data_IF_041077628843
#
_entry.id   IF_041077628843
#
_cell.length_a   1.000
_cell.length_b   1.000
_cell.length_c   1.000
_cell.angle_alpha   90.00
_cell.angle_beta   90.00
_cell.angle_gamma   90.00
#
_symmetry.space_group_name_H-M   'P 1'
#
loop_
_entity.id
_entity.type
_entity.pdbx_description
1 polymer ?
#
# COMPACT_ATOMS: atom_id res chain seq x y z
N UNK A 1 0.45 -7.26 -26.13
CA UNK A 1 0.42 -7.27 -24.85
C UNK A 1 1.90 -7.52 -24.22
N UNK A 2 2.96 -7.35 -24.98
CA UNK A 2 4.56 -7.59 -25.09
C UNK A 2 5.06 -6.19 -24.58
N UNK A 3 4.74 -5.31 -25.08
CA UNK A 3 5.16 -3.56 -25.20
C UNK A 3 4.61 -3.26 -23.68
N UNK A 4 3.44 -3.54 -23.71
CA UNK A 4 2.78 -2.75 -22.13
C UNK A 4 3.17 -3.20 -20.85
N UNK A 5 4.20 -4.36 -20.91
CA UNK A 5 4.88 -4.62 -19.54
C UNK A 5 5.98 -4.79 -19.62
N UNK A 6 6.79 -4.45 -20.65
CA UNK A 6 8.13 -3.89 -20.73
C UNK A 6 8.22 -2.10 -20.11
N UNK A 7 8.71 -2.15 -18.96
CA UNK A 7 8.50 -0.13 -18.71
C UNK A 7 7.41 0.11 -18.24
N UNK A 8 6.81 -0.67 -17.77
CA UNK A 8 5.15 -0.56 -17.18
C UNK A 8 5.20 0.51 -15.82
N UNK A 9 4.79 1.81 -15.73
CA UNK A 9 4.84 2.36 -14.32
C UNK A 9 3.77 2.42 -14.11
N UNK A 10 3.24 1.39 -13.34
CA UNK A 10 1.96 1.80 -12.70
C UNK A 10 1.22 2.78 -12.20
N UNK A 11 -0.08 2.72 -12.72
CA UNK A 11 -1.12 4.07 -12.46
C UNK A 11 -0.56 4.21 -10.86
N UNK A 12 -0.94 5.60 -10.25
CA UNK A 12 -0.53 6.25 -9.27
C UNK A 12 -1.47 7.21 -8.67
N UNK A 13 -2.09 7.23 -7.62
CA UNK A 13 -3.01 7.16 -6.70
C UNK A 13 -2.91 9.09 -6.42
N UNK A 14 -3.58 10.14 -6.82
CA UNK A 14 -3.78 11.36 -5.69
C UNK A 14 -3.57 11.31 -4.45
N UNK A 15 -3.38 12.27 -3.54
CA UNK A 15 -3.76 12.42 -2.23
C UNK A 15 -5.13 12.82 -2.29
N UNK A 16 -5.90 13.99 -2.77
CA UNK A 16 -6.86 14.63 -2.60
C UNK A 16 -7.39 14.20 -3.83
N UNK A 17 -9.16 15.34 -3.54
CA UNK A 17 -10.13 14.98 -4.78
C UNK A 17 -10.87 13.97 -4.86
N UNK A 18 -10.97 13.45 -3.64
CA UNK A 18 -12.38 12.40 -3.52
C UNK A 18 -13.20 12.32 -2.01
N UNK A 19 -14.38 12.53 -2.34
CA UNK A 19 -14.99 12.28 -1.03
C UNK A 19 -15.71 10.50 -0.70
N UNK A 20 -15.81 10.86 0.29
CA UNK A 20 -16.31 8.89 0.48
C UNK A 20 -17.80 8.46 -0.05
N UNK A 21 -18.66 9.55 -0.73
CA UNK A 21 -19.90 9.90 -0.92
C UNK A 21 -19.81 10.01 -2.43
N UNK A 22 -19.51 9.18 -3.21
CA UNK A 22 -19.32 9.50 -5.26
C UNK A 22 -20.26 8.47 -5.81
N UNK A 23 -21.27 8.66 -6.40
CA UNK A 23 -22.07 7.87 -7.53
C UNK A 23 -20.70 7.52 -8.65
N UNK A 24 -20.11 8.60 -9.13
CA UNK A 24 -19.27 7.66 -9.81
C UNK A 24 -18.04 6.73 -9.61
N UNK A 25 -17.79 6.92 -8.22
CA UNK A 25 -16.80 6.02 -7.90
C UNK A 25 -16.96 4.50 -7.37
N UNK A 26 -15.92 3.81 -7.28
CA UNK A 26 -16.13 2.78 -6.28
C UNK A 26 -14.72 2.99 -5.33
N UNK A 27 -14.97 2.18 -3.71
CA UNK A 27 -14.03 2.28 -2.80
C UNK A 27 -13.50 0.71 -2.35
N UNK A 28 -12.46 0.45 -2.71
CA UNK A 28 -11.46 -0.72 -2.53
C UNK A 28 -10.59 -0.30 -0.64
N UNK A 29 -10.20 -0.97 -0.07
CA UNK A 29 -9.26 -1.15 1.34
C UNK A 29 -7.61 -0.75 0.66
N UNK A 30 -7.50 0.38 1.69
CA UNK A 30 -5.99 0.71 1.13
C UNK A 30 -5.26 -0.62 1.86
N UNK A 31 -4.58 -1.47 1.06
CA UNK A 31 -3.69 -2.30 1.71
C UNK A 31 -2.42 -1.97 1.90
N UNK A 32 -1.94 -2.30 3.09
CA UNK A 32 -0.75 -2.24 3.61
C UNK A 32 0.60 -3.53 3.06
N UNK A 33 1.07 -3.17 1.93
CA UNK A 33 1.43 -4.37 1.58
C UNK A 33 2.34 -3.53 0.50
N UNK A 34 2.99 -4.64 -0.33
CA UNK A 34 3.74 -4.24 -1.83
C UNK A 34 2.93 -4.73 -3.08
N UNK A 35 3.02 -3.46 -3.45
CA UNK A 35 2.45 -3.45 -5.39
C UNK A 35 3.29 -4.28 -6.04
N UNK A 36 2.54 -5.15 -6.69
CA UNK A 36 2.98 -6.26 -7.84
C UNK A 36 2.11 -5.91 -8.96
N UNK A 37 3.24 -5.71 -9.85
CA UNK A 37 2.61 -5.86 -11.50
C UNK A 37 2.85 -7.46 -11.72
N UNK A 38 1.81 -8.47 -12.34
CA UNK A 38 2.10 -9.70 -12.68
C UNK A 38 1.98 -9.78 -14.17
N UNK A 39 2.69 -10.28 -14.94
CA UNK A 39 2.84 -10.88 -16.40
C UNK A 39 3.01 -12.61 -16.75
N UNK A 40 1.70 -12.98 -16.83
CA UNK A 40 1.45 -13.82 -17.64
C UNK A 40 1.76 -14.43 -19.29
N UNK A 41 2.40 -14.89 -19.71
CA UNK A 41 2.91 -15.41 -20.64
C UNK A 41 2.76 -17.31 -21.06
N UNK A 42 2.29 -17.85 -21.76
CA UNK A 42 1.84 -18.74 -21.72
C UNK A 42 1.72 -19.78 -20.51
N UNK A 43 2.57 -20.84 -20.56
CA UNK A 43 2.75 -21.02 -18.64
C UNK A 43 3.66 -20.45 -17.95
N UNK A 44 4.58 -19.24 -18.22
CA UNK A 44 5.58 -18.42 -17.67
C UNK A 44 4.97 -17.59 -16.88
N UNK A 45 5.12 -17.02 -15.14
CA UNK A 45 5.07 -16.02 -15.06
C UNK A 45 6.41 -14.83 -14.73
N UNK A 46 5.78 -13.56 -14.68
CA UNK A 46 6.70 -12.82 -14.28
C UNK A 46 6.08 -11.70 -13.22
N UNK A 47 6.66 -11.52 -12.08
CA UNK A 47 6.38 -10.73 -10.93
C UNK A 47 7.31 -9.52 -10.98
N UNK A 48 6.71 -8.54 -10.96
CA UNK A 48 7.47 -7.29 -10.74
C UNK A 48 6.99 -6.13 -9.91
N UNK A 49 8.16 -5.40 -8.81
CA UNK A 49 7.88 -4.09 -7.87
C UNK A 49 7.65 -3.33 -8.84
N UNK A 50 6.84 -2.14 -7.61
CA UNK A 50 6.12 -1.35 -8.76
C UNK A 50 7.90 -0.30 -9.78
N UNK A 51 8.56 -0.54 -8.86
CA UNK A 51 10.00 0.21 -9.58
C UNK A 51 10.97 -0.67 -10.48
N UNK A 52 10.17 -1.13 -11.01
CA UNK A 52 10.35 -2.51 -12.35
C UNK A 52 11.66 -3.70 -12.18
N UNK A 53 11.40 -3.68 -10.62
CA UNK A 53 12.72 -4.64 -10.15
C UNK A 53 11.93 -5.86 -9.44
N UNK A 54 12.52 -7.15 -10.26
CA UNK A 54 12.29 -8.43 -10.69
C UNK A 54 11.76 -8.88 -8.77
N UNK A 55 10.21 -9.75 -9.02
CA UNK A 55 10.28 -10.17 -7.43
C UNK A 55 9.68 -11.48 -7.67
N UNK A 56 9.63 -12.09 -8.60
CA UNK A 56 9.27 -13.93 -9.12
C UNK A 56 9.85 -14.75 -7.85
N UNK A 57 11.38 -14.77 -7.88
CA UNK A 57 11.97 -15.38 -6.54
C UNK A 57 11.72 -15.33 -5.06
N UNK A 58 10.78 -13.99 -4.87
CA UNK A 58 10.40 -13.78 -3.48
C UNK A 58 9.00 -14.12 -3.79
N UNK A 59 8.82 -14.31 -4.54
CA UNK A 59 6.94 -14.80 -4.75
C UNK A 59 6.50 -15.79 -5.57
N UNK A 60 7.35 -17.11 -5.64
CA UNK A 60 7.34 -18.07 -6.44
C UNK A 60 5.93 -19.16 -6.46
N UNK A 61 5.57 -19.26 -4.96
CA UNK A 61 4.15 -19.69 -4.82
C UNK A 61 3.04 -19.20 -5.64
N UNK A 62 2.94 -17.38 -5.90
CA UNK A 62 2.29 -16.65 -6.62
C UNK A 62 2.38 -16.60 -8.00
N UNK A 63 3.18 -16.77 -8.41
CA UNK A 63 3.66 -16.80 -9.83
C UNK A 63 2.93 -18.50 -10.09
N UNK A 64 3.55 -19.24 -8.99
CA UNK A 64 3.04 -21.02 -9.44
C UNK A 64 1.15 -20.53 -9.60
N UNK A 65 0.38 -20.03 -8.69
CA UNK A 65 -0.73 -19.85 -8.37
C UNK A 65 -1.05 -19.52 -10.08
N UNK A 66 -0.42 -18.17 -10.14
CA UNK A 66 -0.82 -17.08 -12.08
C UNK A 66 -0.71 -18.05 -12.94
N UNK A 67 0.04 -18.96 -13.20
CA UNK A 67 0.75 -19.70 -14.34
C UNK A 67 -0.60 -20.81 -14.52
N UNK A 68 -1.51 -21.05 -13.51
CA UNK A 68 -2.79 -21.86 -13.32
C UNK A 68 -4.09 -20.96 -13.63
N UNK A 69 -3.96 -20.05 -14.08
CA UNK A 69 -5.03 -19.30 -14.68
C UNK A 69 -5.32 -19.31 -16.32
N UNK A 70 -6.88 -19.58 -16.58
CA UNK A 70 -7.34 -20.19 -17.87
C UNK A 70 -7.28 -19.67 -19.22
N UNK A 71 -5.72 -18.80 -19.48
CA UNK A 71 -5.80 -17.63 -20.24
C UNK A 71 -4.74 -17.71 -20.77
N UNK A 72 -3.76 -17.39 -21.64
CA UNK A 72 -2.50 -17.64 -22.75
C UNK A 72 -1.76 -16.79 -21.85
N UNK A 73 -2.27 -15.52 -21.87
CA UNK A 73 -1.49 -14.01 -21.33
C UNK A 73 -2.46 -13.12 -20.63
N UNK A 74 -1.91 -12.64 -19.46
CA UNK A 74 -2.43 -11.47 -18.82
C UNK A 74 -1.62 -10.48 -18.07
N UNK A 75 -1.96 -9.27 -18.22
CA UNK A 75 -1.13 -8.46 -17.58
C UNK A 75 -2.22 -8.19 -16.33
N UNK A 76 -1.58 -8.12 -15.00
CA UNK A 76 -2.46 -7.82 -13.79
C UNK A 76 -1.71 -6.61 -12.86
N UNK A 77 -2.55 -6.06 -12.16
CA UNK A 77 -2.09 -5.16 -11.03
C UNK A 77 -2.61 -5.29 -9.61
N UNK A 78 -1.93 -5.41 -8.85
CA UNK A 78 -2.63 -5.47 -7.44
C UNK A 78 -1.97 -5.62 -5.77
N UNK A 79 -1.85 -6.26 -5.05
CA UNK A 79 -1.07 -5.84 -4.00
C UNK A 79 -0.85 -7.38 -3.45
N UNK A 80 0.59 -7.28 -2.77
CA UNK A 80 0.94 -8.95 -1.87
C UNK A 80 0.76 -8.21 -1.04
N UNK A 81 0.43 -9.15 0.11
CA UNK A 81 0.18 -8.72 1.16
C UNK A 81 0.41 -9.87 2.20
N UNK A 82 0.63 -9.80 3.50
CA UNK A 82 0.10 -10.99 4.72
C UNK A 82 -0.76 -10.34 5.67
N UNK A 83 -1.22 -11.35 6.17
CA UNK A 83 -1.73 -11.18 7.72
C UNK A 83 -1.76 -10.94 8.76
N UNK A 84 -1.78 -10.46 9.83
CA UNK A 84 -1.33 -10.83 11.16
C UNK A 84 -1.69 -11.81 12.26
N UNK A 85 -1.76 -11.74 13.44
CA UNK A 85 -2.90 -13.01 13.98
C UNK A 85 -4.54 -12.52 14.34
N UNK A 86 -4.94 -10.89 13.94
CA UNK A 86 -5.85 -10.76 14.10
C UNK A 86 -6.88 -10.69 12.58
N UNK A 87 -5.89 -11.36 11.33
CA UNK A 87 -6.40 -11.12 10.49
C UNK A 87 -6.50 -9.67 9.54
N UNK A 88 -5.33 -9.04 10.20
CA UNK A 88 -5.24 -7.83 9.12
C UNK A 88 -4.39 -7.68 8.37
N UNK A 89 -3.98 -7.23 7.32
CA UNK A 89 -2.91 -6.70 6.49
C UNK A 89 -1.82 -5.96 7.51
N UNK A 90 -0.66 -6.20 7.42
CA UNK A 90 0.57 -6.30 7.81
C UNK A 90 1.70 -5.95 7.15
N UNK A 91 2.69 -4.72 6.92
CA UNK A 91 3.51 -4.55 6.32
C UNK A 91 4.87 -4.94 7.02
N UNK A 92 4.77 -4.97 8.08
CA UNK A 92 5.78 -4.80 8.66
C UNK A 92 6.00 -7.04 9.19
N UNK A 93 5.13 -7.78 9.12
CA UNK A 93 5.23 -8.98 9.16
C UNK A 93 5.58 -8.94 7.78
N UNK A 94 5.66 -8.79 6.56
CA UNK A 94 6.19 -8.90 5.13
C UNK A 94 7.34 -8.67 5.01
N UNK A 95 7.63 -7.34 5.60
CA UNK A 95 9.20 -6.90 5.54
C UNK A 95 10.31 -8.25 5.41
N UNK A 96 10.51 -9.10 5.87
CA UNK A 96 11.15 -10.41 5.64
C UNK A 96 11.10 -10.99 3.77
N UNK A 97 9.58 -10.89 3.37
CA UNK A 97 10.01 -11.25 2.20
C UNK A 97 10.20 -10.57 1.26
N UNK A 98 10.55 -9.17 1.44
CA UNK A 98 10.75 -8.09 0.57
C UNK A 98 12.34 -7.92 0.70
N UNK A 99 12.76 -7.76 1.29
CA UNK A 99 14.40 -8.16 2.18
C UNK A 99 15.69 -9.41 2.13
N UNK A 100 14.42 -10.54 1.91
CA UNK A 100 15.65 -11.73 1.78
C UNK A 100 15.79 -11.72 0.09
N UNK A 101 17.08 -11.88 -0.18
CA UNK A 101 18.01 -12.14 -1.40
C UNK A 101 18.56 -13.25 -1.89
N UNK A 102 19.35 -13.89 -0.68
CA UNK A 102 19.85 -15.28 -0.63
C UNK A 102 18.37 -16.00 -0.85
N UNK A 103 18.81 -17.57 -1.75
CA UNK A 103 17.96 -18.09 -1.97
C UNK A 103 17.18 -18.81 -0.50
N UNK A 104 17.98 -19.27 0.21
CA UNK A 104 17.67 -20.29 1.63
C UNK A 104 16.80 -18.90 2.59
N UNK A 105 17.40 -17.75 2.35
CA UNK A 105 16.39 -16.67 3.19
C UNK A 105 15.48 -16.34 2.59
N UNK A 106 15.14 -16.71 1.21
CA UNK A 106 13.60 -16.30 0.43
C UNK A 106 12.96 -17.86 0.75
N UNK A 107 13.71 -19.06 0.91
CA UNK A 107 12.69 -20.01 1.09
C UNK A 107 12.53 -20.23 2.84
N UNK A 108 13.20 -19.55 4.12
CA UNK A 108 12.82 -19.68 5.52
C UNK A 108 11.80 -18.54 5.34
N UNK A 109 11.97 -17.43 4.95
CA UNK A 109 10.26 -16.42 5.16
C UNK A 109 9.61 -17.32 3.62
N UNK A 110 9.56 -17.66 2.92
CA UNK A 110 8.20 -18.26 2.43
C UNK A 110 7.55 -19.12 3.30
N UNK A 111 8.27 -19.94 4.01
CA UNK A 111 7.79 -20.63 5.27
C UNK A 111 7.16 -19.96 6.28
N UNK A 112 7.39 -19.21 6.90
CA UNK A 112 7.25 -18.82 7.78
C UNK A 112 6.04 -17.47 7.76
N UNK A 113 6.37 -16.04 6.29
CA UNK A 113 5.46 -16.00 6.19
C UNK A 113 4.67 -15.81 5.04
N UNK A 114 3.04 -16.85 5.47
CA UNK A 114 2.42 -16.97 4.25
C UNK A 114 1.54 -15.39 3.24
N UNK A 115 1.71 -15.54 2.22
CA UNK A 115 0.92 -14.26 1.52
C UNK A 115 0.02 -14.65 0.46
N UNK A 116 -0.91 -13.61 -0.26
CA UNK A 116 -1.72 -13.62 -0.59
C UNK A 116 -1.59 -12.21 -1.66
N UNK A 117 -1.88 -12.52 -3.19
CA UNK A 117 -1.80 -11.65 -3.83
C UNK A 117 -3.64 -11.34 -4.27
N UNK A 118 -3.42 -9.96 -4.17
CA UNK A 118 -4.97 -9.11 -4.07
C UNK A 118 -4.95 -8.62 -5.16
N UNK A 119 -5.88 -8.70 -6.47
CA UNK A 119 -5.69 -8.07 -7.72
C UNK A 119 -6.88 -7.37 -8.20
N UNK A 120 -6.37 -5.73 -7.82
CA UNK A 120 -7.37 -5.00 -8.42
C UNK A 120 -7.72 -4.12 -9.46
N UNK A 121 -6.55 -4.76 -10.71
CA UNK A 121 -7.11 -4.30 -11.67
C UNK A 121 -6.66 -5.51 -12.82
N UNK A 122 -6.85 -5.15 -14.24
CA UNK A 122 -6.36 -6.64 -15.40
C UNK A 122 -6.06 -5.26 -16.35
N UNK A 123 -4.83 -5.33 -17.10
CA UNK A 123 -4.14 -4.25 -17.87
C UNK A 123 -4.39 -5.37 -19.51
N UNK A 124 -4.19 -6.10 -19.50
CA UNK A 124 -4.47 -7.07 -20.78
C UNK A 124 -4.55 -8.20 -20.57
N UNK A 125 -5.14 -9.16 -21.80
CA UNK A 125 -5.71 -10.48 -22.20
C UNK A 125 -6.10 -10.80 -22.93
N UNK A 126 -5.75 -11.89 -23.75
CA UNK A 126 -6.02 -12.60 -24.81
C UNK A 126 -5.43 -11.62 -25.68
N UNK A 127 -4.03 -11.20 -26.01
CA UNK A 127 -3.63 -10.46 -26.59
C UNK A 127 -3.94 -8.99 -27.29
N UNK A 128 -5.21 -8.98 -26.08
CA UNK A 128 -5.23 -7.71 -26.06
C UNK A 128 -5.61 -6.40 -24.92
N UNK A 129 -4.87 -5.30 -25.26
CA UNK A 129 -4.69 -3.97 -24.13
C UNK A 129 -6.33 -3.93 -23.87
N UNK A 130 -6.48 -3.61 -22.87
CA UNK A 130 -7.83 -3.41 -22.11
C UNK A 130 -7.59 -1.89 -20.94
N UNK A 131 -6.79 -1.42 -20.95
CA UNK A 131 -6.21 -0.20 -20.17
C UNK A 131 -7.01 0.95 -20.87
N UNK A 132 -7.81 0.93 -21.66
CA UNK A 132 -8.38 2.18 -22.51
C UNK A 132 -10.06 1.66 -22.06
N UNK A 133 -10.16 0.71 -21.58
CA UNK A 133 -11.75 0.11 -20.77
C UNK A 133 -12.37 0.92 -19.34
N UNK A 134 -13.16 1.05 -19.42
CA UNK A 134 -13.79 1.66 -17.92
C UNK A 134 -12.89 0.37 -16.80
N UNK A 135 -13.00 1.17 -15.55
CA UNK A 135 -12.76 0.41 -14.21
C UNK A 135 -13.39 -0.55 -14.30
N UNK A 136 -15.10 -0.21 -14.13
CA UNK A 136 -15.72 -1.19 -13.60
C UNK A 136 -16.16 -2.43 -14.67
N UNK A 137 -15.52 -2.83 -16.11
CA UNK A 137 -15.38 -3.36 -17.46
C UNK A 137 -14.07 -4.43 -16.91
N UNK A 138 -12.74 -3.64 -16.48
CA UNK A 138 -11.99 -4.18 -16.00
C UNK A 138 -12.01 -5.36 -15.31
N UNK A 139 -12.79 -5.02 -14.40
CA UNK A 139 -13.07 -5.58 -12.81
C UNK A 139 -13.84 -6.64 -13.14
N UNK A 140 -14.81 -6.41 -14.18
CA UNK A 140 -15.93 -7.61 -14.25
C UNK A 140 -15.19 -8.54 -15.04
N UNK A 141 -14.69 -8.17 -15.78
CA UNK A 141 -13.26 -9.11 -16.84
C UNK A 141 -12.25 -9.92 -15.74
N UNK A 142 -11.65 -8.90 -15.05
CA UNK A 142 -10.89 -9.80 -13.92
C UNK A 142 -11.96 -10.74 -12.65
N UNK A 143 -12.89 -10.18 -12.25
CA UNK A 143 -13.82 -11.26 -11.60
C UNK A 143 -14.07 -12.64 -12.12
N UNK A 144 -14.32 -13.17 -13.60
CA UNK A 144 -14.48 -14.00 -14.46
C UNK A 144 -12.80 -15.01 -14.46
N UNK A 145 -11.50 -14.13 -15.09
CA UNK A 145 -10.35 -14.68 -14.65
C UNK A 145 -10.11 -15.26 -13.72
N UNK A 146 -10.39 -14.92 -12.07
CA UNK A 146 -9.91 -14.69 -10.97
C UNK A 146 -11.14 -15.33 -9.97
N UNK A 147 -10.84 -16.79 -9.87
CA UNK A 147 -12.12 -17.36 -9.43
C UNK A 147 -11.46 -18.02 -8.27
N UNK A 148 -12.33 -18.00 -7.35
CA UNK A 148 -11.82 -18.82 -5.75
C UNK A 148 -10.83 -18.15 -4.85
N UNK A 149 -11.16 -19.10 -3.67
CA UNK A 149 -10.33 -17.99 -2.53
C UNK A 149 -8.73 -18.57 -2.21
N UNK A 150 -7.89 -19.20 -3.17
CA UNK A 150 -6.69 -19.26 -3.56
C UNK A 150 -5.74 -18.15 -2.95
N UNK A 151 -4.19 -18.29 -3.22
CA UNK A 151 -3.25 -16.97 -3.52
C UNK A 151 -3.80 -16.12 -4.10
N UNK A 152 -4.59 -15.92 -5.45
CA UNK A 152 -4.41 -14.91 -5.91
C UNK A 152 -5.96 -14.77 -5.64
N UNK A 153 -6.56 -13.59 -5.37
CA UNK A 153 -8.20 -13.22 -4.81
C UNK A 153 -7.83 -11.60 -6.11
N UNK A 154 -9.48 -11.74 -6.06
CA UNK A 154 -9.57 -10.29 -6.55
C UNK A 154 -10.19 -9.34 -5.52
N UNK A 155 -9.75 -8.38 -5.48
CA UNK A 155 -9.99 -7.22 -4.42
C UNK A 155 -11.21 -7.07 -4.53
N UNK A 156 -12.03 -7.22 -3.30
CA UNK A 156 -13.41 -6.69 -3.41
C UNK A 156 -14.10 -5.04 -3.29
N UNK A 157 -14.86 -4.15 -3.70
CA UNK A 157 -14.84 -2.88 -3.63
C UNK A 157 -16.57 -3.09 -3.24
N UNK A 158 -16.63 -1.37 -2.60
CA UNK A 158 -18.08 -1.07 -2.59
C UNK A 158 -18.34 0.05 -3.66
N UNK A 159 -19.74 0.13 -3.87
CA UNK A 159 -19.81 1.17 -4.94
C UNK A 159 -20.86 2.57 -4.38
N UNK A 160 -20.62 3.48 -4.88
CA UNK A 160 -21.10 5.12 -4.71
C UNK A 160 -20.88 5.14 -3.15
N UNK A 161 -20.64 4.80 -1.80
CA UNK A 161 -20.79 5.10 -0.62
C UNK A 161 -19.34 4.13 0.06
N UNK A 162 -18.24 4.94 0.60
CA UNK A 162 -17.13 4.14 1.23
C UNK A 162 -17.06 4.31 2.43
N UNK A 163 -18.17 5.19 2.88
CA UNK A 163 -18.49 5.79 4.11
C UNK A 163 -18.49 4.46 5.64
N UNK A 164 -18.75 3.33 5.13
CA UNK A 164 -18.76 1.97 6.32
C UNK A 164 -18.09 1.37 5.74
N UNK A 165 -16.59 1.51 5.01
CA UNK A 165 -15.74 0.76 4.48
C UNK A 165 -14.24 1.74 5.17
N UNK A 166 -14.41 3.22 4.84
CA UNK A 166 -13.60 4.09 5.55
C UNK A 166 -14.17 4.00 7.43
N UNK A 167 -15.28 4.16 7.82
CA UNK A 167 -15.43 3.48 9.47
C UNK A 167 -14.86 2.45 9.83
N UNK A 168 -15.23 1.01 9.34
CA UNK A 168 -14.61 0.22 9.51
C UNK A 168 -12.77 0.41 9.85
N UNK A 169 -12.11 0.81 8.43
CA UNK A 169 -11.44 0.88 8.24
C UNK A 169 -10.31 1.60 9.62
N UNK A 170 -10.59 2.96 10.21
CA UNK A 170 -10.64 3.28 11.46
C UNK A 170 -10.82 2.26 12.49
N UNK A 171 -12.09 1.81 12.56
CA UNK A 171 -12.03 0.77 14.01
C UNK A 171 -10.94 -0.31 13.71
N UNK A 172 -10.66 -0.84 12.81
CA UNK A 172 -9.73 -1.58 12.22
C UNK A 172 -8.42 -1.16 12.46
N UNK A 173 -8.59 0.12 12.60
CA UNK A 173 -6.74 0.76 12.83
C UNK A 173 -5.91 0.43 10.98
N UNK A 174 -6.85 0.37 10.05
CA UNK A 174 -6.43 0.02 8.77
C UNK A 174 -5.93 1.31 7.89
N UNK A 175 -5.18 1.33 6.93
CA UNK A 175 -4.33 1.92 6.28
C UNK A 175 -5.58 3.48 5.60
N UNK A 176 -6.77 2.78 5.27
CA UNK A 176 -7.74 3.88 4.80
C UNK A 176 -8.46 2.80 3.66
N UNK A 177 -8.77 3.78 2.44
CA UNK A 177 -9.31 3.49 1.45
C UNK A 177 -8.87 3.84 -0.10
N UNK A 178 -9.08 3.41 -0.98
CA UNK A 178 -8.67 4.09 -2.37
C UNK A 178 -10.04 4.57 -3.21
N UNK A 179 -10.48 5.25 -3.04
CA UNK A 179 -11.92 5.72 -4.32
C UNK A 179 -11.37 5.66 -5.71
N UNK A 180 -11.86 5.40 -6.53
CA UNK A 180 -11.54 4.76 -8.18
C UNK A 180 -12.83 5.37 -8.75
N UNK A 181 -12.72 6.40 -9.77
CA UNK A 181 -14.04 6.52 -10.65
C UNK A 181 -14.82 5.35 -11.41
N UNK A 182 -15.20 4.67 -11.68
CA UNK A 182 -16.00 3.69 -12.24
C UNK A 182 -15.61 3.73 -13.69
N UNK A 183 -15.41 4.72 -14.37
CA UNK A 183 -15.53 5.24 -15.73
C UNK A 183 -14.28 5.53 -16.46
N UNK A 184 -12.97 5.28 -15.26
CA UNK A 184 -11.49 5.65 -15.54
C UNK A 184 -10.67 4.37 -16.70
N UNK A 185 -10.05 4.91 -17.56
CA UNK A 185 -8.90 4.31 -17.95
C UNK A 185 -8.20 3.63 -16.83
N UNK A 186 -7.34 2.79 -17.05
CA UNK A 186 -5.67 2.67 -17.00
C UNK A 186 -4.66 3.68 -17.19
N UNK A 187 -4.40 4.69 -16.44
CA UNK A 187 -3.52 5.65 -16.56
C UNK A 187 -2.03 5.23 -16.12
N UNK A 188 -1.11 4.96 -17.12
CA UNK A 188 0.48 4.28 -17.26
C UNK A 188 1.29 5.63 -16.92
N UNK A 189 2.41 5.77 -16.14
CA UNK A 189 2.98 6.44 -16.39
C UNK A 189 3.19 7.33 -14.97
N UNK A 190 3.95 7.85 -14.54
CA UNK A 190 4.95 8.21 -13.13
C UNK A 190 3.40 9.27 -12.21
N UNK A 191 2.79 10.19 -13.11
CA UNK A 191 1.62 11.14 -12.58
C UNK A 191 0.40 10.82 -12.25
N UNK A 192 0.22 11.28 -10.79
CA UNK A 192 -0.40 11.01 -10.10
C UNK A 192 -1.95 11.44 -10.74
N UNK A 193 -2.68 10.51 -10.45
CA UNK A 193 -4.21 11.41 -11.38
C UNK A 193 -5.59 11.21 -10.09
N UNK A 194 -6.10 11.63 -10.21
CA UNK A 194 -7.73 12.52 -9.18
C UNK A 194 -8.34 11.05 -9.37
N UNK A 195 -8.42 10.61 -10.84
CA UNK A 195 -9.29 9.19 -11.15
C UNK A 195 -9.32 8.00 -10.15
N UNK A 196 -7.78 8.02 -9.59
CA UNK A 196 -7.49 7.02 -8.23
C UNK A 196 -7.22 8.20 -7.08
N UNK A 197 -7.84 7.90 -5.63
CA UNK A 197 -7.75 8.93 -4.87
C UNK A 197 -7.40 7.91 -3.48
N UNK A 198 -6.41 7.78 -2.82
CA UNK A 198 -6.52 7.39 -1.37
C UNK A 198 -6.72 8.35 -0.27
N UNK A 199 -7.72 7.99 0.43
CA UNK A 199 -8.39 8.43 1.66
C UNK A 199 -7.79 7.93 2.64
N UNK A 200 -6.57 7.91 3.43
CA UNK A 200 -6.47 7.79 4.36
C UNK A 200 -7.03 7.91 6.02
N UNK A 201 -7.00 6.69 6.70
CA UNK A 201 -7.57 7.18 8.34
C UNK A 201 -6.71 7.97 8.92
N UNK A 202 -6.54 9.25 9.49
CA UNK A 202 -6.24 9.88 10.41
C UNK A 202 -5.62 8.99 11.59
N UNK A 203 -4.22 9.04 12.10
CA UNK A 203 -4.28 8.82 13.36
C UNK A 203 -3.86 9.81 14.35
N UNK A 204 -3.99 9.71 15.38
CA UNK A 204 -4.21 10.73 16.34
C UNK A 204 -3.37 9.57 17.62
N UNK A 205 -2.34 10.32 18.52
CA UNK A 205 -1.53 9.39 19.54
C UNK A 205 -1.45 9.88 20.28
N UNK A 206 -1.24 10.37 21.37
CA UNK A 206 -0.46 11.12 22.47
C UNK A 206 1.20 10.57 22.66
N UNK A 207 1.96 11.55 22.12
CA UNK A 207 3.33 11.57 23.25
C UNK A 207 4.11 12.15 23.92
N UNK A 208 4.41 11.87 24.74
CA UNK A 208 5.46 12.67 25.51
C UNK A 208 6.65 12.51 24.78
N UNK A 209 7.07 14.09 24.59
CA UNK A 209 8.31 14.44 24.32
C UNK A 209 9.28 14.23 25.41
N UNK A 210 10.66 13.48 24.32
CA UNK A 210 11.55 13.12 25.18
C UNK A 210 12.85 14.11 25.10
N UNK A 211 12.62 14.91 24.04
CA UNK A 211 13.92 15.96 23.64
C UNK A 211 13.73 16.44 22.01
N UNK A 212 14.60 16.83 21.54
CA UNK A 212 14.75 17.30 20.34
C UNK A 212 16.29 17.36 19.71
N UNK A 213 16.43 16.94 18.65
CA UNK A 213 17.75 16.92 18.20
C UNK A 213 17.87 18.67 16.79
N UNK A 214 18.95 19.00 16.81
CA UNK A 214 19.03 20.15 16.15
C UNK A 214 18.99 20.38 14.69
N UNK A 215 18.31 20.91 13.98
CA UNK A 215 18.50 21.04 12.20
C UNK A 215 19.27 21.04 11.45
N UNK A 216 19.54 21.00 10.49
CA UNK A 216 20.69 20.96 9.64
C UNK A 216 20.41 22.02 8.65
N UNK A 217 20.82 23.16 8.28
CA UNK A 217 20.76 24.18 7.03
C UNK A 217 19.95 25.02 7.67
N UNK A 218 18.60 25.12 7.03
CA UNK A 218 17.29 26.33 7.07
C UNK A 218 17.18 26.46 8.94
N UNK A 219 16.79 25.03 9.36
CA UNK A 219 16.14 24.95 10.36
C UNK A 219 17.39 24.57 11.76
N UNK A 220 17.91 25.67 11.98
CA UNK A 220 18.96 25.03 12.70
C UNK A 220 18.57 24.97 13.91
N UNK A 221 17.43 25.81 14.41
CA UNK A 221 16.91 25.43 15.89
C UNK A 221 16.14 23.88 16.42
N UNK A 222 15.24 23.45 15.68
CA UNK A 222 14.53 21.77 15.74
C UNK A 222 14.51 21.62 14.59
N UNK A 223 15.14 20.68 14.27
CA UNK A 223 15.12 19.48 13.17
C UNK A 223 13.94 18.43 13.60
N UNK A 224 13.77 17.93 14.72
CA UNK A 224 13.01 16.89 14.92
C UNK A 224 12.41 16.60 16.48
N UNK A 225 11.26 16.81 16.91
CA UNK A 225 11.22 15.96 18.30
C UNK A 225 11.22 14.87 18.45
N UNK A 226 12.45 14.44 19.69
CA UNK A 226 12.03 12.85 19.75
C UNK A 226 10.97 12.33 20.68
N UNK A 227 10.14 11.45 20.49
CA UNK A 227 9.12 11.09 21.13
C UNK A 227 8.82 9.71 21.76
N UNK A 228 8.29 9.42 22.14
CA UNK A 228 7.91 8.11 23.93
C UNK A 228 6.31 8.12 24.03
N UNK A 229 6.02 6.41 24.23
CA UNK A 229 4.80 6.36 25.01
C UNK A 229 4.95 5.63 25.97
N UNK A 230 4.05 5.72 26.73
CA UNK A 230 3.87 4.60 28.15
C UNK A 230 3.29 3.19 27.29
N UNK A 231 3.80 2.06 27.47
CA UNK A 231 3.62 1.15 27.40
C UNK A 231 3.76 -0.33 28.54
N UNK A 232 2.89 -0.74 29.03
CA UNK A 232 2.56 -1.40 30.32
C UNK A 232 3.20 -0.65 31.39
N UNK A 233 3.04 0.75 31.26
CA UNK A 233 3.85 1.92 32.72
C UNK A 233 4.93 2.01 32.18
N UNK A 234 5.94 1.63 31.56
CA UNK A 234 7.07 1.90 30.72
C UNK A 234 7.29 2.97 29.90
N UNK A 235 8.09 3.89 29.77
CA UNK A 235 8.19 4.80 29.06
C UNK A 235 9.05 4.11 28.00
N UNK A 236 8.43 4.00 26.51
CA UNK A 236 9.53 3.45 25.58
C UNK A 236 9.40 4.68 24.24
N UNK A 237 10.92 4.72 23.95
CA UNK A 237 11.13 5.63 22.16
C UNK A 237 10.30 5.50 20.86
N UNK A 238 9.65 5.70 20.68
CA UNK A 238 8.52 5.55 19.63
C UNK A 238 9.47 5.97 18.30
N UNK A 239 10.38 7.21 18.18
CA UNK A 239 11.02 8.08 16.77
C UNK A 239 11.34 8.98 17.16
N UNK A 240 10.89 9.78 16.07
CA UNK A 240 11.51 10.83 16.05
C UNK A 240 9.99 11.95 14.47
N UNK A 241 9.65 13.00 15.35
CA UNK A 241 9.05 13.89 14.11
C UNK A 241 9.64 14.76 13.77
N UNK A 242 9.89 15.09 12.87
CA UNK A 242 10.45 16.23 11.74
C UNK A 242 9.84 17.16 11.07
N UNK A 243 8.87 16.14 10.21
CA UNK A 243 8.05 16.82 9.18
C UNK A 243 6.50 17.44 10.12
N UNK A 244 5.87 18.46 9.24
CA UNK A 244 4.23 18.77 9.76
C UNK A 244 4.64 20.02 10.63
N UNK A 245 5.82 20.18 11.69
CA UNK A 245 6.16 21.38 12.17
C UNK A 245 5.95 22.65 11.17
N UNK A 246 4.98 23.73 11.70
CA UNK A 246 5.44 24.76 11.31
C UNK A 246 6.32 25.88 12.07
N UNK A 247 6.67 26.66 11.75
CA UNK A 247 7.34 27.68 12.41
C UNK A 247 6.99 28.35 13.04
N UNK A 248 5.68 28.39 13.17
CA UNK A 248 5.24 29.17 14.86
C UNK A 248 5.42 28.16 15.61
N UNK A 249 5.27 26.92 15.29
CA UNK A 249 4.83 25.45 16.29
C UNK A 249 6.30 25.62 16.73
N UNK A 250 7.75 25.46 15.71
CA UNK A 250 8.58 25.64 16.44
C UNK A 250 9.05 26.49 17.23
N UNK A 251 8.75 27.89 17.14
CA UNK A 251 9.13 28.99 18.07
C UNK A 251 8.30 28.58 19.40
N UNK A 252 6.55 28.00 19.25
CA UNK A 252 6.38 27.82 20.22
C UNK A 252 7.56 26.78 21.46
N UNK A 253 7.55 25.67 20.70
CA UNK A 253 8.10 24.27 21.25
C UNK A 253 9.68 24.91 21.91
N UNK A 254 10.40 25.60 21.16
CA UNK A 254 11.54 26.41 21.77
C UNK A 254 11.20 26.54 23.05
N UNK A 255 10.42 27.24 22.73
CA UNK A 255 9.87 28.68 24.12
C UNK A 255 9.54 27.65 25.65
N UNK A 256 8.74 26.75 25.16
CA UNK A 256 8.03 25.50 25.95
C UNK A 256 9.17 24.65 27.04
N UNK A 257 9.65 23.80 26.17
CA UNK A 257 10.17 22.80 26.03
C UNK A 257 11.34 23.08 27.34
N UNK A 258 12.21 23.96 27.61
CA UNK A 258 13.21 23.92 27.97
C UNK A 258 12.48 24.13 30.07
N UNK A 259 11.06 24.77 29.88
CA UNK A 259 10.44 24.65 31.20
C UNK A 259 9.77 23.63 31.65
N UNK A 260 10.25 22.41 30.73
CA UNK A 260 9.18 21.06 31.18
C UNK A 260 10.40 20.20 31.36
N UNK A 261 11.64 20.39 31.11
CA UNK A 261 12.56 19.58 31.33
C UNK A 261 12.71 18.68 32.61
N UNK A 262 12.78 17.58 32.73
CA UNK A 262 13.01 16.72 34.26
C UNK A 262 14.10 15.70 33.32
N UNK A 263 14.86 15.82 34.70
CA UNK A 263 15.89 14.45 34.61
C UNK A 263 14.61 13.35 35.17
N UNK A 264 15.52 12.40 33.76
CA UNK A 264 14.60 10.66 33.72
C UNK A 264 15.29 10.26 35.25
N UNK A 265 14.91 10.34 36.38
CA UNK A 265 15.70 9.06 37.50
C UNK A 265 15.62 7.51 36.81
#
# INVERSE_FOLDING_TARGET
>A
PSDLAQGLTPMLCALEGANLVDAERLYELKLDGVRIVAEKRGGQVALRYRNGRAATASYAEVARALSLLPVDDALLDGEIVTFDAEGKPSFERLAPRIHAQRPLDIELARANVPVVYLVFDLLAMGGRDLTGLPLVERKRILAQLVRGRGLVRVLDHIEDDGSLLYDFCKRERLEGVVAKKKLSPYRVGPRRTTDWVKIKCERDDDFVVLGYVEGIGARKSLGALCVGAYVQGQLQYRGRVGSGLSDATIRLLLKELPALEQELG
#
